data_IF_552209314340
#
_entry.id   IF_552209314340
#
_cell.length_a   1.000
_cell.length_b   1.000
_cell.length_c   1.000
_cell.angle_alpha   90.00
_cell.angle_beta   90.00
_cell.angle_gamma   90.00
#
_symmetry.space_group_name_H-M   'P 1'
#
loop_
_entity.id
_entity.type
_entity.pdbx_description
1 polymer ?
#
# COMPACT_ATOMS: atom_id res chain seq x y z
N UNK A 1 -12.81 0.93 4.75
CA UNK A 1 -12.18 1.25 3.70
C UNK A 1 -11.98 -0.49 2.53
N UNK A 2 -12.13 -1.54 2.94
CA UNK A 2 -12.41 -2.75 2.98
C UNK A 2 -13.59 -3.16 2.25
N UNK A 3 -14.65 -2.64 2.33
CA UNK A 3 -16.02 -2.41 1.77
C UNK A 3 -15.89 -1.65 0.18
N UNK A 4 -15.11 -0.86 0.26
CA UNK A 4 -15.12 0.10 -1.10
C UNK A 4 -14.30 -0.41 -1.84
N UNK A 5 -12.83 -1.08 -1.53
CA UNK A 5 -12.01 -2.02 -2.25
C UNK A 5 -12.49 -3.17 -2.97
N UNK A 6 -13.74 -3.77 -2.21
CA UNK A 6 -14.15 -5.30 -2.87
C UNK A 6 -15.42 -4.38 -4.00
N UNK A 7 -15.92 -3.05 -3.27
CA UNK A 7 -17.02 -2.83 -4.57
C UNK A 7 -16.11 -2.60 -5.71
N UNK A 8 -15.09 -1.72 -5.80
CA UNK A 8 -14.15 -1.23 -7.00
C UNK A 8 -13.92 -2.57 -7.70
N UNK A 9 -13.42 -3.56 -6.86
CA UNK A 9 -12.99 -5.35 -7.39
C UNK A 9 -14.00 -5.64 -8.18
N UNK A 10 -15.14 -5.78 -7.78
CA UNK A 10 -16.43 -6.54 -8.48
C UNK A 10 -16.83 -5.42 -9.49
N UNK A 11 -16.95 -4.18 -9.68
CA UNK A 11 -17.35 -3.40 -10.76
C UNK A 11 -15.80 -3.67 -12.18
N UNK A 12 -14.86 -4.24 -11.38
CA UNK A 12 -13.79 -4.58 -12.33
C UNK A 12 -13.88 -5.93 -12.94
N UNK A 13 -14.50 -6.44 -12.31
CA UNK A 13 -14.88 -7.85 -12.87
C UNK A 13 -15.87 -8.55 -13.59
N UNK A 14 -17.13 -7.25 -13.27
CA UNK A 14 -18.14 -7.47 -14.84
C UNK A 14 -18.08 -6.74 -15.75
N UNK A 15 -16.87 -5.64 -15.39
CA UNK A 15 -16.65 -4.64 -16.48
C UNK A 15 -15.36 -4.87 -17.48
N UNK A 16 -15.21 -6.64 -17.08
CA UNK A 16 -13.50 -7.14 -18.18
C UNK A 16 -13.41 -6.94 -19.45
N UNK A 17 -14.59 -6.41 -20.32
CA UNK A 17 -14.68 -6.26 -21.94
C UNK A 17 -13.66 -4.95 -21.87
N UNK A 18 -13.36 -4.90 -23.43
CA UNK A 18 -12.31 -3.94 -23.63
C UNK A 18 -12.64 -2.39 -23.83
N UNK A 19 -13.71 -2.92 -24.52
CA UNK A 19 -14.85 -1.62 -24.65
C UNK A 19 -15.45 -0.85 -23.23
N UNK A 20 -15.46 -1.71 -22.19
CA UNK A 20 -16.18 -1.19 -21.39
C UNK A 20 -14.85 -1.00 -19.76
N UNK A 21 -13.86 -1.64 -20.17
CA UNK A 21 -12.61 -0.68 -19.32
C UNK A 21 -12.29 0.99 -19.28
N UNK A 22 -12.37 1.16 -20.39
CA UNK A 22 -12.54 3.03 -20.48
C UNK A 22 -13.34 3.67 -19.68
N UNK A 23 -14.61 3.18 -20.10
CA UNK A 23 -15.75 3.25 -19.32
C UNK A 23 -16.01 3.51 -17.86
N UNK A 24 -15.26 2.70 -17.29
CA UNK A 24 -14.64 1.76 -15.76
C UNK A 24 -13.71 2.68 -15.16
N UNK A 25 -12.68 3.22 -15.77
CA UNK A 25 -11.91 4.31 -15.62
C UNK A 25 -12.11 5.80 -15.46
N UNK A 26 -13.60 6.31 -16.48
CA UNK A 26 -13.29 7.20 -16.37
C UNK A 26 -14.64 7.26 -14.98
N UNK A 27 -15.48 6.63 -14.78
CA UNK A 27 -16.04 6.36 -13.60
C UNK A 27 -15.74 5.99 -11.84
N UNK A 28 -14.70 5.42 -12.29
CA UNK A 28 -13.57 5.32 -11.26
C UNK A 28 -13.09 6.94 -10.52
N UNK A 29 -12.04 7.42 -11.82
CA UNK A 29 -11.80 8.72 -11.55
C UNK A 29 -12.65 9.95 -11.20
N UNK A 30 -13.78 9.72 -11.75
CA UNK A 30 -14.96 10.51 -11.36
C UNK A 30 -15.32 10.55 -9.89
N UNK A 31 -15.57 9.34 -9.73
CA UNK A 31 -15.80 8.69 -8.26
C UNK A 31 -14.92 9.34 -7.05
N UNK A 32 -13.54 9.16 -7.34
CA UNK A 32 -11.85 9.57 -6.57
C UNK A 32 -12.12 10.85 -6.66
N UNK A 33 -12.07 11.71 -7.72
CA UNK A 33 -12.69 13.21 -7.39
C UNK A 33 -13.33 13.86 -6.51
N UNK A 34 -14.91 13.12 -7.10
CA UNK A 34 -15.89 13.54 -6.02
C UNK A 34 -15.75 13.06 -4.50
N UNK A 35 -15.22 12.34 -4.30
CA UNK A 35 -14.88 11.99 -2.96
C UNK A 35 -13.75 12.95 -2.56
N UNK A 36 -12.86 13.27 -3.19
CA UNK A 36 -11.98 14.01 -3.02
C UNK A 36 -11.96 15.39 -2.41
N UNK A 37 -13.35 15.75 -3.59
CA UNK A 37 -13.39 17.24 -3.10
C UNK A 37 -14.48 17.44 -2.04
N UNK A 38 -15.22 16.40 -1.93
CA UNK A 38 -16.36 15.92 -0.77
C UNK A 38 -15.83 16.45 0.70
N UNK A 39 -14.14 15.72 0.59
CA UNK A 39 -13.49 15.14 1.61
C UNK A 39 -12.89 16.64 1.97
N UNK A 40 -12.48 17.33 1.19
CA UNK A 40 -11.66 18.40 1.60
C UNK A 40 -12.95 19.60 1.44
N UNK A 41 -14.26 19.19 0.94
CA UNK A 41 -15.40 20.24 1.92
C UNK A 41 -15.79 20.17 2.76
N UNK A 42 -15.61 18.81 3.35
CA UNK A 42 -15.71 18.27 4.61
C UNK A 42 -14.75 18.53 5.68
N UNK A 43 -13.88 19.36 5.19
CA UNK A 43 -12.23 19.64 6.35
C UNK A 43 -12.59 20.94 6.59
N UNK A 44 -13.80 21.74 6.24
CA UNK A 44 -14.20 22.66 7.15
C UNK A 44 -14.99 22.85 8.22
N UNK A 45 -15.18 21.19 8.34
CA UNK A 45 -16.40 20.51 9.68
C UNK A 45 -15.81 20.25 10.37
N UNK A 46 -14.59 18.70 10.03
CA UNK A 46 -14.41 18.07 10.74
C UNK A 46 -13.23 17.82 10.39
N UNK A 47 -12.20 18.06 11.51
CA UNK A 47 -10.86 17.96 11.34
C UNK A 47 -10.23 16.56 11.07
N UNK A 48 -9.44 16.67 10.02
CA UNK A 48 -8.54 14.86 9.67
C UNK A 48 -8.03 14.66 10.92
N UNK A 49 -8.37 13.34 11.19
CA UNK A 49 -7.95 12.55 12.51
C UNK A 49 -8.45 11.35 11.94
N UNK A 50 -7.40 10.44 11.78
CA UNK A 50 -7.07 8.90 11.81
C UNK A 50 -7.88 7.96 12.69
N UNK A 51 -7.41 8.37 13.84
CA UNK A 51 -7.83 7.92 14.76
C UNK A 51 -9.41 7.64 15.43
N UNK A 52 -9.95 8.99 15.23
CA UNK A 52 -11.66 9.04 15.26
C UNK A 52 -12.27 8.75 14.18
N UNK A 53 -11.58 8.02 13.07
CA UNK A 53 -12.12 7.82 11.95
C UNK A 53 -13.25 8.74 11.08
N UNK A 54 -13.11 10.49 11.28
CA UNK A 54 -13.49 11.02 11.02
C UNK A 54 -14.32 11.14 9.54
N UNK A 55 -15.38 11.62 8.84
CA UNK A 55 -15.65 11.30 7.83
C UNK A 55 -14.73 11.99 6.82
N UNK A 56 -13.99 12.81 7.23
CA UNK A 56 -13.10 13.16 6.21
C UNK A 56 -11.58 12.63 5.82
N UNK A 57 -11.24 12.20 6.99
CA UNK A 57 -10.36 11.19 6.73
C UNK A 57 -10.44 9.71 5.74
N UNK A 58 -11.82 9.37 5.87
CA UNK A 58 -12.01 8.51 5.36
C UNK A 58 -12.53 8.87 3.86
N UNK A 59 -13.03 9.59 3.28
CA UNK A 59 -13.58 10.23 2.01
C UNK A 59 -11.87 10.70 1.37
N UNK A 60 -10.83 11.46 2.26
CA UNK A 60 -9.84 11.93 1.01
C UNK A 60 -8.89 10.28 1.52
N UNK A 61 -9.07 9.46 2.44
CA UNK A 61 -7.92 8.06 2.13
C UNK A 61 -8.97 7.15 0.98
N UNK A 62 -10.22 6.91 1.09
CA UNK A 62 -11.05 6.18 -0.26
C UNK A 62 -10.66 6.82 -1.48
N UNK A 63 -10.76 8.10 -1.88
CA UNK A 63 -10.49 8.48 -2.92
C UNK A 63 -8.89 8.73 -3.21
N UNK A 64 -7.74 8.38 -2.69
CA UNK A 64 -6.31 8.41 -2.57
C UNK A 64 -6.33 6.65 -3.28
N UNK A 65 -7.32 5.91 -2.20
CA UNK A 65 -6.95 4.50 -2.40
C UNK A 65 -7.33 3.91 -3.84
N UNK A 66 -8.18 4.93 -4.82
CA UNK A 66 -9.25 4.26 -5.74
C UNK A 66 -8.21 4.95 -6.87
N UNK A 67 -7.92 5.98 -6.63
CA UNK A 67 -6.43 6.61 -8.12
C UNK A 67 -5.47 5.78 -7.79
N UNK A 68 -4.45 5.04 -6.84
CA UNK A 68 -4.25 4.54 -6.84
C UNK A 68 -4.11 2.90 -7.39
N UNK A 69 -5.15 2.35 -7.23
CA UNK A 69 -6.23 1.04 -7.81
C UNK A 69 -6.30 1.04 -9.16
N UNK A 70 -6.46 2.50 -9.90
CA UNK A 70 -6.54 2.50 -11.03
C UNK A 70 -5.23 2.38 -12.06
N UNK A 71 -4.64 3.38 -11.07
CA UNK A 71 -2.86 3.55 -11.71
C UNK A 71 -2.21 2.26 -11.61
N UNK A 72 -2.51 1.54 -10.49
CA UNK A 72 -1.70 0.01 -10.33
C UNK A 72 -2.26 -0.69 -11.73
N UNK A 73 -3.48 -0.80 -12.02
CA UNK A 73 -4.17 -1.70 -12.90
C UNK A 73 -3.79 -0.92 -13.85
N UNK A 74 -3.91 0.08 -14.43
CA UNK A 74 -3.11 0.62 -15.81
C UNK A 74 -2.01 0.09 -16.12
N UNK A 75 -0.71 0.31 -14.93
CA UNK A 75 0.12 -0.20 -15.04
C UNK A 75 0.61 -1.90 -15.06
N UNK A 76 -0.51 -2.68 -14.79
CA UNK A 76 -0.38 -4.34 -14.48
C UNK A 76 -1.09 -4.49 -16.22
N UNK A 77 -2.01 -4.22 -16.31
CA UNK A 77 -3.16 -4.73 -17.55
C UNK A 77 -2.55 -4.07 -19.05
N UNK A 78 -2.36 -2.88 -18.50
CA UNK A 78 -2.14 -2.08 -20.28
C UNK A 78 -0.55 -1.80 -20.39
N UNK A 79 0.10 -1.77 -19.77
CA UNK A 79 1.77 -1.52 -19.72
C UNK A 79 2.05 -2.98 -19.81
N UNK A 80 1.48 -3.69 -18.53
CA UNK A 80 1.98 -5.38 -18.52
C UNK A 80 3.72 -5.28 -17.56
N UNK A 81 4.12 -4.55 -17.47
CA UNK A 81 5.32 -3.61 -17.17
C UNK A 81 5.69 -4.35 -15.47
N UNK A 82 5.75 -5.73 -15.54
CA UNK A 82 5.62 -6.95 -14.20
C UNK A 82 6.97 -7.50 -13.99
N UNK A 83 7.68 -6.96 -14.50
CA UNK A 83 9.28 -7.47 -14.37
C UNK A 83 9.60 -7.08 -13.09
N UNK A 84 9.76 -5.98 -12.48
CA UNK A 84 10.28 -5.94 -11.22
C UNK A 84 9.23 -6.24 -9.84
N UNK A 85 8.01 -6.21 -10.64
CA UNK A 85 6.80 -6.96 -9.54
C UNK A 85 7.23 -8.33 -9.09
N UNK A 86 8.37 -9.14 -10.18
CA UNK A 86 8.37 -10.31 -9.37
C UNK A 86 9.18 -10.64 -8.37
N UNK A 87 10.32 -10.00 -8.10
CA UNK A 87 11.59 -9.83 -7.03
C UNK A 87 10.38 -9.01 -5.61
N UNK A 88 9.68 -7.81 -5.46
CA UNK A 88 8.73 -7.84 -4.85
C UNK A 88 7.29 -8.35 -4.26
N UNK A 89 7.50 -9.51 -5.27
CA UNK A 89 5.87 -10.31 -4.97
C UNK A 89 5.74 -10.73 -3.41
N UNK A 90 7.04 -11.68 -2.83
CA UNK A 90 7.12 -11.99 -1.73
C UNK A 90 6.48 -11.16 -0.80
N UNK A 91 6.42 -10.08 -0.99
CA UNK A 91 5.37 -9.25 0.41
C UNK A 91 4.05 -8.97 0.19
N UNK A 92 4.07 -9.38 -1.06
CA UNK A 92 2.51 -9.69 -1.91
C UNK A 92 1.60 -11.32 -0.91
N UNK A 93 2.51 -11.68 -1.45
CA UNK A 93 2.37 -13.84 -1.09
C UNK A 93 2.70 -13.81 0.55
N UNK A 94 3.61 -13.34 1.43
CA UNK A 94 3.89 -13.57 2.32
C UNK A 94 3.71 -12.64 3.22
N UNK A 95 2.88 -11.90 3.40
CA UNK A 95 2.19 -10.71 4.10
C UNK A 95 2.68 -10.75 5.83
N UNK A 96 1.97 -12.20 5.93
CA UNK A 96 2.50 -11.80 7.43
C UNK A 96 3.59 -12.29 8.22
N UNK A 97 4.79 -13.35 7.80
CA UNK A 97 6.09 -13.09 7.61
C UNK A 97 6.60 -11.55 7.47
N UNK A 98 6.52 -11.15 5.97
CA UNK A 98 7.01 -9.74 6.06
C UNK A 98 6.08 -8.64 7.11
N UNK A 99 5.37 -8.67 7.62
CA UNK A 99 5.12 -7.92 8.80
C UNK A 99 5.73 -8.14 10.12
N UNK A 100 5.79 -9.58 10.40
CA UNK A 100 6.80 -10.00 11.78
C UNK A 100 8.36 -9.63 11.97
N UNK A 101 9.06 -10.05 10.77
CA UNK A 101 10.52 -9.64 10.39
C UNK A 101 11.18 -8.28 11.23
N UNK A 102 10.41 -7.60 10.85
CA UNK A 102 10.69 -6.67 11.29
C UNK A 102 10.17 -6.26 12.88
N UNK A 103 9.54 -6.63 13.58
CA UNK A 103 9.23 -6.77 15.22
C UNK A 103 10.51 -7.32 15.50
N UNK A 104 11.35 -8.79 14.89
CA UNK A 104 12.26 -9.45 15.02
C UNK A 104 13.50 -8.65 15.30
N UNK A 105 13.83 -7.53 14.02
CA UNK A 105 14.70 -6.78 13.89
C UNK A 105 14.65 -5.92 14.76
N UNK A 106 13.67 -5.29 15.00
CA UNK A 106 13.84 -4.32 16.31
C UNK A 106 13.43 -4.87 17.85
N UNK A 107 13.38 -6.20 17.92
CA UNK A 107 13.73 -6.62 19.43
C UNK A 107 14.95 -6.81 19.40
N UNK A 108 16.08 -7.62 18.20
CA UNK A 108 17.09 -7.64 18.34
C UNK A 108 17.92 -6.61 18.39
N UNK A 109 17.59 -5.52 17.94
CA UNK A 109 18.05 -4.78 17.99
C UNK A 109 18.28 -3.24 19.16
N UNK A 110 17.00 -3.73 20.24
CA UNK A 110 16.99 -3.26 21.46
C UNK A 110 17.95 -4.13 22.14
N UNK A 111 18.03 -5.22 22.31
CA UNK A 111 19.42 -6.76 22.45
C UNK A 111 20.15 -6.10 22.63
N UNK A 112 20.86 -5.92 21.53
CA UNK A 112 21.92 -5.32 21.42
C UNK A 112 22.37 -3.76 21.64
N UNK A 113 21.51 -2.95 22.03
CA UNK A 113 21.66 -1.73 22.36
C UNK A 113 22.44 -0.80 21.34
N UNK A 114 22.64 -1.22 20.09
CA UNK A 114 22.89 0.03 19.01
C UNK A 114 22.13 0.93 18.44
N UNK A 115 22.76 2.10 19.00
CA UNK A 115 22.05 3.21 18.67
C UNK A 115 22.39 3.95 17.36
N UNK A 116 21.66 3.96 16.17
CA UNK A 116 22.40 4.65 15.00
C UNK A 116 22.61 6.25 15.58
N UNK A 117 23.69 6.81 14.61
CA UNK A 117 23.62 8.32 14.80
C UNK A 117 22.64 8.88 14.86
N UNK A 118 22.08 10.41 14.93
CA UNK A 118 20.86 11.18 14.39
C UNK A 118 20.99 11.69 13.10
N UNK A 119 22.56 12.04 12.52
CA UNK A 119 22.56 12.38 11.01
C UNK A 119 21.58 11.18 10.73
N UNK A 120 21.33 9.93 10.66
CA UNK A 120 21.62 8.78 9.53
C UNK A 120 19.73 8.67 10.12
N UNK A 121 18.89 9.39 10.96
CA UNK A 121 17.93 9.32 11.04
C UNK A 121 16.54 10.29 10.36
N UNK A 122 17.75 11.66 10.25
CA UNK A 122 16.86 13.01 9.20
C UNK A 122 17.20 13.07 7.88
N UNK A 123 16.36 13.69 7.66
CA UNK A 123 16.13 13.85 6.36
C UNK A 123 16.12 13.09 5.11
N UNK A 124 16.83 13.16 3.69
CA UNK A 124 16.74 12.10 2.98
C UNK A 124 17.45 10.94 3.11
N UNK A 125 18.49 10.97 3.85
CA UNK A 125 19.52 10.49 4.34
C UNK A 125 18.83 9.04 5.10
N UNK A 126 17.50 9.67 5.88
CA UNK A 126 16.59 8.72 6.61
C UNK A 126 15.69 8.28 5.94
N UNK A 127 15.07 8.68 4.75
CA UNK A 127 14.46 7.72 3.58
C UNK A 127 15.34 6.75 2.90
N UNK A 128 16.35 7.06 2.72
CA UNK A 128 16.79 5.92 1.68
C UNK A 128 17.17 5.00 2.81
N UNK A 129 17.84 5.46 3.82
CA UNK A 129 17.84 4.58 4.87
C UNK A 129 16.85 3.37 4.96
N UNK A 130 15.29 3.96 5.18
CA UNK A 130 14.22 3.10 5.34
C UNK A 130 13.71 2.25 4.48
N UNK A 131 14.09 2.86 2.63
CA UNK A 131 14.08 2.40 1.31
C UNK A 131 15.05 0.94 1.15
N UNK A 132 16.10 0.87 1.81
CA UNK A 132 17.18 0.28 1.60
C UNK A 132 16.89 -0.84 3.39
N UNK A 133 16.17 -0.76 4.05
CA UNK A 133 15.45 -1.22 4.94
C UNK A 133 14.46 -2.30 5.16
N UNK A 134 13.11 -1.57 3.92
CA UNK A 134 12.49 -2.26 3.42
C UNK A 134 12.57 -3.53 2.40
N UNK A 135 13.72 -3.09 1.64
CA UNK A 135 14.10 -4.38 0.69
C UNK A 135 14.90 -5.46 1.02
N UNK A 136 15.85 -5.10 2.14
CA UNK A 136 16.40 -5.63 3.11
C UNK A 136 15.45 -7.08 4.21
N UNK A 137 14.29 -6.07 4.44
CA UNK A 137 13.77 -6.62 5.07
C UNK A 137 12.54 -8.69 3.89
N UNK A 138 12.00 -7.80 2.89
CA UNK A 138 11.83 -8.18 1.55
C UNK A 138 12.68 -9.37 0.76
N UNK A 139 13.78 -8.96 0.96
CA UNK A 139 14.99 -9.98 0.57
C UNK A 139 14.81 -11.36 2.07
N UNK A 140 14.96 -11.00 3.23
CA UNK A 140 14.60 -12.15 3.98
C UNK A 140 13.64 -12.81 4.11
N UNK A 141 12.13 -12.31 3.74
CA UNK A 141 10.98 -12.89 3.45
C UNK A 141 11.40 -13.72 2.50
N UNK A 142 11.70 -13.32 1.39
CA UNK A 142 12.27 -13.88 0.05
C UNK A 142 13.22 -15.63 0.59
N UNK A 143 14.47 -15.19 1.58
CA UNK A 143 14.99 -16.49 1.82
C UNK A 143 14.29 -17.93 2.30
N UNK A 144 13.32 -16.92 3.84
CA UNK A 144 12.69 -17.39 4.29
C UNK A 144 11.58 -18.83 3.39
N UNK A 145 10.73 -17.81 3.00
CA UNK A 145 9.89 -18.26 1.91
C UNK A 145 10.38 -19.73 1.23
N UNK A 146 11.43 -19.74 0.59
CA UNK A 146 12.34 -20.39 -0.34
C UNK A 146 12.40 -21.83 0.85
N UNK A 147 12.73 -22.02 2.08
CA UNK A 147 13.04 -22.71 2.94
C UNK A 147 11.79 -23.19 3.61
N UNK A 148 10.54 -23.32 3.20
CA UNK A 148 9.15 -23.57 3.00
C UNK A 148 8.51 -23.30 4.70
N UNK A 149 9.67 -22.14 5.67
CA UNK A 149 8.93 -21.99 6.81
C UNK A 149 7.83 -20.66 6.94
N UNK A 150 6.56 -21.39 6.13
CA UNK A 150 5.50 -20.95 5.98
C UNK A 150 4.52 -20.94 7.49
N UNK A 151 4.49 -19.49 7.93
CA UNK A 151 3.84 -19.21 9.40
C UNK A 151 2.61 -19.58 8.89
N UNK A 152 1.67 -20.65 9.13
CA UNK A 152 0.33 -21.26 8.78
C UNK A 152 -0.36 -20.43 10.17
N UNK A 153 -0.92 -19.61 9.95
CA UNK A 153 -2.41 -19.28 11.44
C UNK A 153 -3.85 -20.42 10.26
#
# INVERSE_FOLDING_TARGET
>A
MTFGGVIVSLFLIENRNKDNIIRLYITLCCFGLISLSSGLLLRNYFVLNKNLGTPTWILVSLSTAVFLFVFLHWLSDVKKILAWYKYINIAGTATLTCYLIPYFYYSLRTLSGIVLPEFLLTGFIGLTKSFIYSLIIVGICWGLKQIKIQLKI
#
